data_IF_162502227418
#
_entry.id   IF_162502227418
#
_cell.length_a   1.000
_cell.length_b   1.000
_cell.length_c   1.000
_cell.angle_alpha   90.00
_cell.angle_beta   90.00
_cell.angle_gamma   90.00
#
_symmetry.space_group_name_H-M   'P 1'
#
loop_
_entity.id
_entity.type
_entity.pdbx_description
1 polymer ?
#
# COMPACT_ATOMS: atom_id res chain seq x y z
N UNK A 1 -3.42 21.64 10.13
CA UNK A 1 -2.09 20.99 9.94
C UNK A 1 -1.86 20.78 8.37
N UNK A 2 -1.03 21.06 7.95
CA UNK A 2 -0.98 20.19 6.04
C UNK A 2 -1.05 18.95 5.88
N UNK A 3 -1.46 18.71 5.11
CA UNK A 3 -1.85 17.58 4.72
C UNK A 3 0.00 17.10 3.80
N UNK A 4 0.98 16.29 4.65
CA UNK A 4 1.95 16.73 4.26
C UNK A 4 2.16 15.06 3.41
N UNK A 5 1.95 14.80 2.63
CA UNK A 5 2.02 13.91 1.72
C UNK A 5 2.91 13.98 1.43
N UNK A 6 3.80 12.80 0.57
CA UNK A 6 4.98 12.81 -0.12
C UNK A 6 5.09 13.79 -1.38
N UNK A 7 5.82 14.86 -1.49
CA UNK A 7 5.76 15.84 -2.64
C UNK A 7 5.67 14.72 -4.16
N UNK A 8 6.92 13.83 -4.04
CA UNK A 8 7.25 13.19 -5.12
C UNK A 8 5.82 12.46 -5.50
N UNK A 9 5.35 11.29 -4.80
CA UNK A 9 4.02 10.52 -4.91
C UNK A 9 2.39 11.44 -5.54
N UNK A 10 3.02 13.12 -5.02
CA UNK A 10 1.85 13.79 -5.08
C UNK A 10 1.73 13.95 -6.24
N UNK A 11 3.21 14.47 -7.04
CA UNK A 11 3.69 14.69 -8.25
C UNK A 11 2.91 13.57 -9.48
N UNK A 12 3.35 12.30 -9.01
CA UNK A 12 2.85 11.20 -9.79
C UNK A 12 1.70 11.09 -9.91
N UNK A 13 1.15 10.77 -8.71
CA UNK A 13 -0.49 11.33 -8.77
C UNK A 13 -1.20 12.22 -9.87
N UNK A 14 -0.73 13.24 -10.06
CA UNK A 14 -1.10 14.29 -10.95
C UNK A 14 -0.61 13.60 -12.31
N UNK A 15 0.53 13.20 -12.54
CA UNK A 15 0.54 12.80 -13.98
C UNK A 15 -0.52 11.36 -14.42
N UNK A 16 -0.58 10.91 -13.19
CA UNK A 16 -1.46 9.58 -13.47
C UNK A 16 -2.72 10.65 -13.95
N UNK A 17 -3.58 11.56 -13.08
CA UNK A 17 -4.57 11.52 -13.44
C UNK A 17 -4.75 12.66 -14.98
N UNK A 18 -3.31 13.53 -15.62
CA UNK A 18 -3.09 14.04 -16.37
C UNK A 18 -3.46 13.05 -17.66
N UNK A 19 -2.72 11.95 -17.78
CA UNK A 19 -2.91 10.87 -18.58
C UNK A 19 -4.33 10.56 -18.54
N UNK A 20 -5.08 10.22 -17.83
CA UNK A 20 -6.48 9.90 -17.60
C UNK A 20 -7.79 11.36 -18.13
N UNK A 21 -6.47 11.99 -18.75
CA UNK A 21 -7.71 13.72 -19.11
C UNK A 21 -8.39 14.15 -17.96
N UNK A 22 -8.52 13.76 -16.60
CA UNK A 22 -8.80 14.45 -15.31
C UNK A 22 -8.20 15.45 -14.41
N UNK A 23 -8.10 16.80 -15.83
CA UNK A 23 -6.86 17.90 -15.09
C UNK A 23 -7.63 18.55 -14.40
N UNK A 24 -8.90 18.20 -13.28
CA UNK A 24 -9.14 18.69 -12.39
C UNK A 24 -8.20 18.17 -11.12
N UNK A 25 -8.66 17.09 -11.09
CA UNK A 25 -7.45 16.48 -10.35
C UNK A 25 -5.66 16.46 -10.26
N UNK A 26 -5.09 16.47 -11.87
CA UNK A 26 -4.28 16.52 -11.99
C UNK A 26 -3.89 17.70 -11.16
N UNK A 27 -4.46 19.00 -11.50
CA UNK A 27 -4.33 20.66 -11.22
C UNK A 27 -4.02 20.42 -9.49
N UNK A 28 -4.71 19.62 -9.25
CA UNK A 28 -5.14 19.92 -7.63
C UNK A 28 -3.13 19.27 -6.94
N UNK A 29 -3.56 17.97 -7.63
CA UNK A 29 -2.58 17.10 -6.72
C UNK A 29 -0.84 17.71 -7.22
N UNK A 30 -0.44 18.57 -8.99
CA UNK A 30 0.38 19.40 -9.13
C UNK A 30 0.72 20.62 -7.90
N UNK A 31 -0.66 21.58 -7.71
CA UNK A 31 -0.86 23.00 -6.77
C UNK A 31 0.27 21.68 -5.31
N UNK A 32 -0.85 20.30 -4.98
CA UNK A 32 0.16 20.23 -3.69
C UNK A 32 1.44 19.65 -3.47
N UNK A 33 2.25 19.27 -4.72
CA UNK A 33 3.28 18.87 -4.84
C UNK A 33 3.94 20.39 -4.58
N UNK A 34 3.58 20.99 -5.43
CA UNK A 34 4.23 22.78 -6.02
C UNK A 34 4.29 23.25 -4.98
N UNK A 35 3.37 22.80 -3.52
CA UNK A 35 3.37 24.08 -2.35
C UNK A 35 4.03 23.07 -1.41
N UNK A 36 4.89 21.87 -1.48
CA UNK A 36 5.48 21.59 -0.58
C UNK A 36 6.95 21.26 -1.57
N UNK A 37 7.35 22.59 -2.37
CA UNK A 37 8.54 22.86 -2.98
C UNK A 37 8.84 21.68 -4.14
N UNK A 38 8.19 21.04 -4.62
CA UNK A 38 8.64 19.87 -6.00
C UNK A 38 8.67 20.87 -7.13
N UNK A 39 9.80 20.81 -7.34
CA UNK A 39 10.51 21.62 -9.26
C UNK A 39 9.48 21.60 -10.08
N UNK A 40 9.33 19.99 -10.33
CA UNK A 40 9.17 19.91 -11.56
C UNK A 40 7.18 20.09 -11.69
N UNK A 41 6.42 19.87 -10.53
CA UNK A 41 5.01 20.32 -10.39
C UNK A 41 5.23 21.98 -9.83
N UNK A 42 5.90 22.94 -9.57
CA UNK A 42 6.14 24.10 -9.50
C UNK A 42 5.93 24.75 -11.17
N UNK A 43 7.17 24.36 -12.02
CA UNK A 43 7.21 24.45 -13.55
C UNK A 43 5.98 23.97 -14.29
N UNK A 44 5.10 22.91 -13.75
CA UNK A 44 4.14 22.35 -14.56
C UNK A 44 2.23 22.90 -14.21
N UNK A 45 2.71 23.91 -12.92
CA UNK A 45 1.73 24.86 -12.37
C UNK A 45 1.83 26.02 -13.51
N UNK A 46 2.97 26.67 -13.32
CA UNK A 46 3.33 27.46 -14.16
C UNK A 46 2.81 27.49 -15.42
N UNK A 47 3.01 26.03 -16.20
CA UNK A 47 2.67 26.13 -17.42
C UNK A 47 1.35 25.97 -17.83
N UNK A 48 0.30 25.44 -16.81
CA UNK A 48 -0.84 25.25 -16.63
C UNK A 48 -1.58 26.25 -16.51
N UNK A 49 -0.82 27.48 -16.42
CA UNK A 49 -1.13 28.98 -15.90
C UNK A 49 -1.98 28.94 -13.95
N UNK A 50 -1.76 28.10 -13.39
CA UNK A 50 -2.13 27.88 -12.19
C UNK A 50 -1.77 28.78 -10.86
N UNK A 51 -2.65 29.31 -10.18
CA UNK A 51 -2.34 30.46 -9.25
C UNK A 51 -1.82 29.37 -7.53
N UNK A 52 -0.96 29.30 -7.20
CA UNK A 52 -0.59 28.23 -6.07
C UNK A 52 -1.17 29.14 -5.30
N UNK A 53 -1.37 30.53 -4.87
CA UNK A 53 -1.93 31.14 -4.13
C UNK A 53 -3.57 31.11 -3.66
N UNK A 54 -4.20 30.73 -5.14
CA UNK A 54 -5.49 30.49 -4.88
C UNK A 54 -5.82 29.14 -3.92
N UNK A 55 -7.03 29.18 -3.35
CA UNK A 55 -7.59 28.34 -2.35
C UNK A 55 -7.17 26.82 -3.43
N UNK A 56 -7.11 25.70 -2.68
CA UNK A 56 -7.21 24.45 -2.81
C UNK A 56 -8.41 24.04 -2.94
N UNK A 57 -9.10 23.33 -4.33
CA UNK A 57 -10.55 22.99 -3.81
C UNK A 57 -10.39 21.26 -4.51
N UNK A 58 -10.65 20.68 -3.11
CA UNK A 58 -11.11 19.35 -3.06
C UNK A 58 -12.04 19.23 -4.29
N UNK A 59 -12.59 18.16 -5.42
CA UNK A 59 -13.89 18.35 -5.58
C UNK A 59 -14.16 16.26 -5.36
N UNK A 60 -13.12 15.68 -4.47
CA UNK A 60 -13.59 14.43 -3.80
C UNK A 60 -13.89 14.79 -3.11
N UNK A 61 -14.75 13.89 -2.43
CA UNK A 61 -15.25 14.09 -1.16
C UNK A 61 -14.26 13.04 -0.05
N UNK A 62 -13.59 14.01 0.57
CA UNK A 62 -12.53 13.12 0.94
C UNK A 62 -13.35 12.89 2.57
N UNK A 63 -13.19 11.71 2.36
CA UNK A 63 -13.73 11.12 3.70
C UNK A 63 -12.98 11.28 5.13
N UNK A 64 -13.83 10.59 6.26
CA UNK A 64 -13.20 10.95 7.59
C UNK A 64 -12.01 9.14 7.80
N UNK A 65 -12.67 8.41 6.81
CA UNK A 65 -11.85 6.99 6.95
C UNK A 65 -11.07 7.18 6.00
N UNK A 66 -10.16 5.96 6.66
CA UNK A 66 -8.88 6.15 5.79
C UNK A 66 -9.31 5.49 3.97
N UNK A 67 -8.75 5.93 3.40
CA UNK A 67 -9.17 5.79 1.64
C UNK A 67 -7.84 4.97 0.72
N UNK A 68 -7.83 4.21 0.32
CA UNK A 68 -6.68 3.96 -0.71
C UNK A 68 -6.64 4.22 -2.36
N UNK A 69 -6.00 4.10 -3.09
CA UNK A 69 -6.14 4.18 -4.19
C UNK A 69 -4.82 3.26 -4.47
N UNK A 70 -4.72 2.45 -6.04
CA UNK A 70 -3.77 1.16 -5.98
C UNK A 70 -2.90 1.66 -7.54
N UNK A 71 -2.11 1.89 -7.69
CA UNK A 71 -1.06 2.36 -8.34
C UNK A 71 -0.21 0.76 -8.76
N UNK A 72 0.54 1.19 -10.75
CA UNK A 72 1.29 -0.08 -10.93
C UNK A 72 2.72 0.14 -10.31
N UNK A 73 2.94 -1.08 -9.50
CA UNK A 73 4.64 -1.51 -8.93
C UNK A 73 5.64 -0.09 -8.93
N UNK A 74 6.05 1.10 -8.68
CA UNK A 74 7.38 1.50 -8.95
C UNK A 74 6.85 2.99 -9.24
N UNK A 75 5.31 3.26 -9.43
CA UNK A 75 4.48 4.24 -9.73
C UNK A 75 4.69 5.58 -8.59
N UNK A 76 4.42 5.25 -7.67
CA UNK A 76 4.77 6.05 -6.72
C UNK A 76 6.45 6.86 -6.37
N UNK A 77 7.04 6.07 -6.52
CA UNK A 77 8.72 6.31 -6.28
C UNK A 77 9.39 6.19 -4.98
N UNK A 78 9.16 6.73 -4.12
CA UNK A 78 9.44 7.33 -2.72
C UNK A 78 8.22 6.39 -2.27
N UNK A 79 9.05 5.59 -0.87
CA UNK A 79 7.57 5.02 0.06
C UNK A 79 7.64 4.96 1.35
N UNK A 80 7.11 5.25 2.28
CA UNK A 80 6.95 5.51 3.31
C UNK A 80 6.56 4.58 4.64
N UNK A 81 5.76 3.21 3.73
CA UNK A 81 5.30 2.48 4.65
C UNK A 81 5.32 1.02 3.84
N UNK A 82 5.52 -0.44 4.00
CA UNK A 82 5.04 -1.33 3.60
C UNK A 82 4.31 -2.15 4.44
N UNK A 83 3.06 -3.17 3.40
CA UNK A 83 1.63 -3.52 3.97
C UNK A 83 2.10 -5.06 2.97
N UNK A 84 1.47 -5.91 3.94
CA UNK A 84 2.02 -7.60 3.64
C UNK A 84 0.69 -8.60 3.82
N UNK A 85 0.07 -8.78 2.27
CA UNK A 85 -0.90 -9.96 2.21
C UNK A 85 -0.32 -10.98 2.73
N UNK A 86 -0.47 -11.77 3.89
CA UNK A 86 0.30 -12.66 4.06
C UNK A 86 -1.22 -13.81 4.19
N UNK A 87 -0.52 -15.26 2.71
CA UNK A 87 -1.46 -16.68 2.97
C UNK A 87 -0.10 -17.60 3.17
N UNK A 88 -1.16 -18.52 3.78
CA UNK A 88 -0.42 -19.82 4.58
C UNK A 88 -1.50 -20.63 3.77
N UNK A 89 -0.82 -21.73 3.31
CA UNK A 89 -1.87 -22.93 2.19
C UNK A 89 -2.75 -22.47 1.58
N UNK A 90 -2.89 -21.16 1.10
CA UNK A 90 -4.11 -20.53 0.39
C UNK A 90 -5.59 -19.90 1.05
N UNK A 91 -5.36 -19.53 2.55
CA UNK A 91 -5.86 -19.07 3.42
C UNK A 91 -4.96 -17.69 3.41
N UNK A 92 -5.37 -16.96 3.86
CA UNK A 92 -5.00 -15.57 4.50
C UNK A 92 -4.55 -15.27 5.72
N UNK A 93 -3.37 -14.85 6.35
CA UNK A 93 -3.52 -14.66 7.94
C UNK A 93 -3.35 -12.84 7.83
N UNK A 94 -3.98 -12.91 9.78
CA UNK A 94 -4.52 -11.63 9.62
C UNK A 94 -3.66 -11.42 11.23
N UNK A 95 -3.14 -10.26 11.85
CA UNK A 95 -3.18 -9.81 12.84
C UNK A 95 -3.63 -8.92 13.91
N UNK A 96 -3.96 -9.33 15.34
CA UNK A 96 -4.49 -8.35 15.64
C UNK A 96 -3.98 -7.66 17.22
N UNK A 97 -3.74 -6.54 16.75
CA UNK A 97 -3.23 -5.22 17.92
C UNK A 97 -3.66 -5.78 19.39
N UNK A 98 -2.70 -5.81 20.84
CA UNK A 98 -3.27 -5.40 21.31
C UNK A 98 -4.98 -4.53 22.26
N UNK A 99 -4.43 -3.68 21.60
CA UNK A 99 -5.27 -2.74 21.92
C UNK A 99 -6.63 -2.43 20.66
N UNK A 100 -6.75 -3.15 20.06
CA UNK A 100 -8.05 -3.18 19.30
C UNK A 100 -8.57 -4.73 18.95
N UNK A 101 -9.45 -4.85 18.88
CA UNK A 101 -10.68 -5.77 18.57
C UNK A 101 -10.87 -6.41 16.69
N UNK A 102 -9.98 -5.89 16.30
CA UNK A 102 -10.22 -6.45 14.94
C UNK A 102 -9.00 -6.35 14.67
N UNK A 103 -9.31 -7.01 13.03
CA UNK A 103 -7.95 -7.46 12.57
C UNK A 103 -7.06 -6.76 11.54
N UNK A 104 -6.02 -6.61 11.00
CA UNK A 104 -5.36 -6.12 10.02
C UNK A 104 -3.76 -7.04 9.18
N UNK A 105 -3.88 -6.43 8.33
CA UNK A 105 -2.68 -6.67 8.09
C UNK A 105 -1.30 -6.57 8.16
N UNK A 106 -0.34 -7.26 7.94
CA UNK A 106 1.08 -7.07 8.76
C UNK A 106 1.37 -5.50 7.89
N UNK A 107 2.05 -4.95 8.71
CA UNK A 107 3.10 -3.52 7.83
C UNK A 107 3.15 -2.67 9.31
N UNK A 108 3.94 -1.87 8.27
CA UNK A 108 4.29 -0.58 8.91
C UNK A 108 5.58 0.24 8.50
N UNK A 109 6.26 1.15 8.84
CA UNK A 109 7.00 2.44 8.33
C UNK A 109 8.41 1.40 8.23
N UNK A 110 8.61 1.99 6.92
CA UNK A 110 10.20 1.45 6.15
C UNK A 110 11.16 1.78 7.31
N UNK A 111 11.70 1.89 7.74
CA UNK A 111 12.97 2.72 8.54
C UNK A 111 14.10 3.59 7.75
N UNK A 112 14.77 4.21 8.45
CA UNK A 112 15.83 4.68 7.79
C UNK A 112 17.10 3.62 7.59
N UNK A 113 17.40 3.85 6.04
CA UNK A 113 18.22 3.27 5.23
C UNK A 113 17.73 1.48 4.89
N UNK A 114 16.25 1.27 5.29
CA UNK A 114 15.86 -0.03 4.82
C UNK A 114 15.02 0.57 3.39
N UNK A 115 15.31 -1.10 2.54
CA UNK A 115 14.91 -1.11 1.17
C UNK A 115 13.28 -1.48 1.60
N UNK A 116 12.22 -0.99 0.78
CA UNK A 116 11.00 -1.43 0.83
C UNK A 116 10.86 -2.89 1.40
N UNK A 117 11.34 -4.05 0.87
CA UNK A 117 11.42 -5.47 1.27
C UNK A 117 11.99 -5.92 2.52
N UNK A 118 12.77 -5.32 2.77
CA UNK A 118 13.56 -5.24 4.31
C UNK A 118 12.74 -4.93 5.13
N UNK A 119 12.12 -3.52 4.97
CA UNK A 119 10.66 -3.41 5.52
C UNK A 119 9.79 -4.72 6.00
N UNK A 120 9.34 -4.85 4.67
CA UNK A 120 8.70 -5.94 4.92
C UNK A 120 8.59 -7.29 5.21
N UNK A 121 10.00 -7.84 5.43
CA UNK A 121 10.62 -8.65 6.34
C UNK A 121 10.52 -8.89 7.73
N UNK A 122 11.05 -7.43 8.14
CA UNK A 122 10.33 -7.30 9.29
C UNK A 122 9.36 -7.09 9.93
N UNK A 123 8.69 -6.13 9.24
CA UNK A 123 7.48 -5.82 9.88
C UNK A 123 6.44 -7.33 9.87
N UNK A 124 6.76 -8.44 8.78
CA UNK A 124 5.90 -9.64 9.02
C UNK A 124 6.57 -10.66 10.38
N UNK A 125 8.29 -10.11 10.58
CA UNK A 125 8.14 -10.97 11.59
C UNK A 125 7.89 -10.28 12.53
N UNK A 126 7.36 -9.07 12.95
CA UNK A 126 7.27 -8.14 14.25
C UNK A 126 5.76 -8.83 14.67
N UNK A 127 4.91 -8.58 13.63
CA UNK A 127 3.55 -8.44 13.85
C UNK A 127 2.94 -10.25 13.21
N UNK A 128 3.59 -11.02 13.23
CA UNK A 128 3.41 -12.47 13.48
C UNK A 128 3.87 -13.75 13.31
N UNK A 129 5.65 -13.31 13.46
CA UNK A 129 6.29 -14.36 14.43
C UNK A 129 7.05 -15.11 12.58
N UNK A 130 6.24 -14.83 11.75
CA UNK A 130 6.79 -15.25 10.23
C UNK A 130 8.42 -15.28 9.65
N UNK A 131 9.11 -16.22 9.46
CA UNK A 131 10.57 -15.55 8.74
C UNK A 131 10.32 -16.56 7.51
N UNK A 132 10.27 -17.69 7.46
CA UNK A 132 9.79 -18.63 6.25
C UNK A 132 9.04 -18.28 5.28
N UNK A 133 9.40 -16.87 4.49
CA UNK A 133 8.50 -16.84 3.33
C UNK A 133 8.96 -16.37 2.13
N UNK A 134 8.36 -16.46 0.77
CA UNK A 134 8.90 -15.73 -0.57
C UNK A 134 7.55 -14.50 -0.18
N UNK A 135 8.51 -13.42 -0.53
CA UNK A 135 7.86 -12.14 -0.67
C UNK A 135 7.47 -11.39 -1.64
N UNK A 136 6.84 -11.13 -2.29
CA UNK A 136 6.67 -10.67 -4.19
C UNK A 136 5.89 -9.19 -3.80
N UNK A 137 6.49 -8.07 -4.42
CA UNK A 137 5.89 -7.25 -4.58
C UNK A 137 4.73 -7.08 -5.76
N UNK A 138 3.81 -6.14 -5.13
CA UNK A 138 2.23 -6.58 -5.80
C UNK A 138 2.62 -5.02 -6.74
N UNK A 139 1.76 -4.16 -5.77
CA UNK A 139 1.32 -2.68 -6.14
C UNK A 139 2.05 -1.37 -5.62
N UNK A 140 1.73 -0.47 -5.59
CA UNK A 140 1.90 1.18 -4.69
C UNK A 140 0.65 1.55 -4.29
N UNK A 141 0.03 1.83 -2.77
CA UNK A 141 -1.01 2.33 -2.70
C UNK A 141 -0.60 3.97 -2.14
N UNK A 142 -1.87 4.81 -2.40
CA UNK A 142 -2.04 6.00 -1.53
C UNK A 142 -3.07 6.21 -0.54
N UNK A 143 -2.45 5.68 0.61
CA UNK A 143 -3.43 6.36 1.42
C UNK A 143 -3.97 7.44 1.99
N UNK A 144 -5.03 7.89 2.65
CA UNK A 144 -5.71 9.37 2.48
C UNK A 144 -6.80 9.35 3.07
N UNK A 145 -6.85 10.30 3.80
CA UNK A 145 -7.99 10.89 5.09
C UNK A 145 -8.32 12.60 4.46
N UNK A 146 -9.00 13.22 5.55
CA UNK A 146 -9.13 13.95 5.69
C UNK A 146 -7.77 15.17 6.14
N UNK A 147 -6.85 13.79 7.15
CA UNK A 147 -5.91 14.62 8.25
C UNK A 147 -4.62 14.48 7.60
N UNK A 148 -4.35 13.80 7.08
CA UNK A 148 -3.04 12.84 6.36
C UNK A 148 -3.07 12.05 5.19
N UNK A 149 -2.21 11.76 4.54
CA UNK A 149 -1.88 10.84 3.36
C UNK A 149 -0.86 10.53 3.40
N UNK A 150 -0.48 9.21 3.08
CA UNK A 150 0.78 8.20 2.99
C UNK A 150 0.98 7.09 1.50
N UNK A 151 2.20 6.82 1.27
CA UNK A 151 2.30 5.85 0.39
C UNK A 151 3.35 4.86 0.87
N UNK A 152 3.12 3.88 0.00
CA UNK A 152 3.40 2.58 0.49
C UNK A 152 3.44 1.53 -0.80
N UNK A 153 4.52 0.42 -0.80
CA UNK A 153 4.05 -0.65 -1.41
C UNK A 153 3.42 -1.57 -1.13
N UNK A 154 3.06 -2.66 -1.44
CA UNK A 154 2.19 -3.91 -0.83
C UNK A 154 2.68 -4.84 -1.58
N UNK A 155 3.10 -5.58 -1.10
CA UNK A 155 3.69 -7.51 -1.03
C UNK A 155 2.72 -8.48 -0.87
N UNK A 156 2.89 -9.54 -1.35
CA UNK A 156 2.38 -10.49 -1.36
C UNK A 156 3.56 -11.38 -0.07
N UNK A 157 3.17 -11.71 1.22
CA UNK A 157 3.78 -13.04 1.12
C UNK A 157 2.87 -14.15 1.33
N UNK A 158 4.04 -15.30 0.73
CA UNK A 158 3.48 -16.89 0.34
C UNK A 158 4.10 -17.49 1.55
N UNK A 159 3.60 -18.43 2.36
CA UNK A 159 4.52 -18.94 4.15
C UNK A 159 4.79 -20.08 3.77
N UNK A 160 5.67 -20.67 4.14
CA UNK A 160 6.22 -21.84 4.17
C UNK A 160 5.85 -22.75 5.28
N UNK A 161 6.55 -22.05 7.13
CA UNK A 161 6.49 -22.29 8.11
C UNK A 161 5.80 -21.25 8.85
N UNK A 162 4.83 -21.79 9.67
CA UNK A 162 4.53 -20.57 10.77
C UNK A 162 5.39 -20.40 12.14
N UNK A 163 5.52 -19.25 13.04
CA UNK A 163 6.56 -19.49 13.81
C UNK A 163 5.98 -18.81 14.55
N UNK A 164 6.32 -18.87 16.19
CA UNK A 164 5.68 -17.85 17.12
C UNK A 164 5.87 -17.05 17.32
N UNK A 165 4.62 -16.38 17.34
CA UNK A 165 4.45 -14.39 17.70
C UNK A 165 5.16 -13.89 18.56
N UNK A 166 6.41 -13.23 18.49
CA UNK A 166 7.69 -12.38 19.53
C UNK A 166 6.49 -11.57 20.24
N UNK A 167 7.53 -11.38 20.87
CA UNK A 167 6.92 -9.95 21.98
C UNK A 167 7.17 -9.01 21.05
N UNK A 168 5.65 -8.24 21.02
CA UNK A 168 5.24 -7.22 20.15
C UNK A 168 4.19 -6.56 20.60
N UNK A 169 3.56 -5.57 20.16
CA UNK A 169 2.00 -4.87 20.22
C UNK A 169 1.44 -5.78 19.73
N UNK A 170 0.93 -7.12 18.54
CA UNK A 170 0.74 -7.75 19.00
C UNK A 170 0.20 -8.73 19.38
N UNK A 171 -1.12 -9.09 19.52
CA UNK A 171 -1.94 -10.17 20.86
C UNK A 171 -2.04 -11.60 19.90
N UNK A 172 -2.35 -11.61 18.75
CA UNK A 172 -2.01 -13.11 18.05
C UNK A 172 -2.38 -12.97 16.59
N UNK A 173 -2.09 -13.78 15.72
CA UNK A 173 -2.52 -14.16 14.34
C UNK A 173 -3.29 -15.37 14.21
N UNK A 174 -4.28 -15.08 13.50
CA UNK A 174 -5.15 -16.34 12.71
C UNK A 174 -5.41 -16.22 11.61
N UNK A 175 -5.14 -17.39 10.82
CA UNK A 175 -5.72 -17.76 9.65
C UNK A 175 -7.37 -17.72 9.22
N UNK A 176 -7.78 -17.49 8.48
CA UNK A 176 -8.68 -16.77 7.41
C UNK A 176 -9.18 -17.42 6.28
N UNK A 177 -9.80 -18.15 5.76
CA UNK A 177 -10.16 -18.93 4.24
C UNK A 177 -10.92 -17.37 3.70
N UNK A 178 -11.71 -16.46 4.46
CA UNK A 178 -11.69 -15.04 3.35
C UNK A 178 -11.71 -13.79 4.93
N UNK A 179 -11.21 -12.80 4.15
CA UNK A 179 -11.17 -11.43 4.97
C UNK A 179 -13.06 -11.52 6.28
N UNK A 180 -12.00 -11.63 7.46
CA UNK A 180 -13.10 -11.53 8.49
C UNK A 180 -14.03 -9.85 8.00
N UNK A 181 -15.10 -9.99 8.76
CA UNK A 181 -15.91 -8.15 8.79
C UNK A 181 -15.33 -7.52 9.63
N UNK A 182 -14.61 -7.26 10.36
CA UNK A 182 -14.02 -6.82 11.91
C UNK A 182 -12.70 -6.56 11.57
N UNK A 183 -12.68 -5.80 10.46
CA UNK A 183 -11.10 -5.43 9.53
C UNK A 183 -11.10 -3.66 10.78
N UNK A 184 -9.46 -3.71 10.76
CA UNK A 184 -8.97 -2.20 11.14
C UNK A 184 -9.13 -1.35 9.60
N UNK A 185 -8.99 -1.62 8.66
CA UNK A 185 -8.89 -0.69 7.93
C UNK A 185 -9.96 -1.42 6.62
N UNK A 186 -11.93 -1.49 6.70
CA UNK A 186 -12.34 -2.37 6.15
C UNK A 186 -12.65 -1.48 5.03
N UNK A 187 -12.30 -0.29 4.56
CA UNK A 187 -12.26 0.14 3.44
C UNK A 187 -10.74 0.26 2.27
N UNK A 188 -10.02 -0.05 3.11
CA UNK A 188 -8.47 -0.75 2.47
C UNK A 188 -8.01 -1.80 1.72
N UNK A 189 -8.25 -2.67 3.28
CA UNK A 189 -7.27 -4.35 3.35
C UNK A 189 -8.06 -4.78 2.04
N UNK A 190 -9.72 -4.95 2.01
CA UNK A 190 -10.46 -5.67 0.46
C UNK A 190 -9.45 -5.88 -0.50
N UNK A 191 -9.19 -4.19 -0.93
CA UNK A 191 -8.44 -3.61 -1.93
C UNK A 191 -7.11 -4.49 -2.17
N UNK A 192 -6.48 -4.37 -1.56
CA UNK A 192 -4.93 -4.93 -1.11
C UNK A 192 -5.53 -6.38 -1.08
N UNK A 193 -5.87 -7.11 -0.74
CA UNK A 193 -6.09 -8.64 -0.79
C UNK A 193 -6.46 -9.02 -1.91
N UNK A 194 -7.19 -8.18 -2.78
CA UNK A 194 -8.28 -8.51 -4.03
C UNK A 194 -6.57 -8.35 -5.55
N UNK A 195 -5.99 -8.00 -5.16
CA UNK A 195 -4.59 -7.70 -5.90
C UNK A 195 -3.67 -8.97 -5.16
N UNK A 196 -3.30 -8.75 -4.26
CA UNK A 196 -2.87 -9.86 -3.38
C UNK A 196 -3.37 -11.43 -4.04
N UNK A 197 -4.56 -11.28 -4.33
CA UNK A 197 -5.41 -12.89 -4.83
C UNK A 197 -4.83 -13.24 -6.42
N UNK A 198 -5.10 -12.19 -7.07
CA UNK A 198 -4.24 -12.05 -8.21
C UNK A 198 -2.95 -12.12 -8.95
N UNK A 199 -2.20 -12.18 -7.75
CA UNK A 199 -0.58 -12.53 -8.04
C UNK A 199 -0.23 -13.68 -7.34
N UNK A 200 -1.10 -14.20 -6.37
CA UNK A 200 -0.92 -15.58 -5.85
C UNK A 200 -1.89 -16.60 -6.93
N UNK A 201 -2.35 -16.21 -7.79
CA UNK A 201 -3.03 -17.00 -9.08
C UNK A 201 -2.21 -17.43 -9.76
N UNK A 202 -1.21 -15.86 -10.38
CA UNK A 202 -0.63 -15.87 -11.50
C UNK A 202 0.52 -16.89 -10.56
N UNK A 203 1.15 -16.80 -9.85
CA UNK A 203 2.45 -17.64 -9.06
C UNK A 203 1.72 -18.84 -8.97
N UNK A 204 0.70 -19.49 -8.48
CA UNK A 204 -0.34 -20.91 -8.63
C UNK A 204 0.42 -21.25 -10.10
N UNK A 205 -0.59 -20.61 -11.17
CA UNK A 205 -0.58 -20.95 -12.49
C UNK A 205 0.79 -21.09 -13.22
N UNK A 206 1.79 -20.54 -13.01
CA UNK A 206 3.00 -20.32 -13.58
C UNK A 206 3.80 -21.73 -13.13
N UNK A 207 3.93 -22.05 -11.62
CA UNK A 207 4.24 -23.34 -11.21
C UNK A 207 3.65 -24.56 -12.00
N UNK A 208 2.84 -24.43 -12.47
CA UNK A 208 1.82 -25.60 -12.67
C UNK A 208 2.16 -25.74 -14.45
N UNK A 209 2.16 -24.60 -14.81
CA UNK A 209 3.12 -24.58 -16.76
C UNK A 209 4.31 -25.14 -16.48
N UNK A 210 5.24 -24.93 -15.52
CA UNK A 210 6.34 -25.59 -15.57
C UNK A 210 6.57 -26.91 -14.83
N UNK A 211 5.49 -27.57 -14.26
CA UNK A 211 5.58 -29.24 -13.92
C UNK A 211 4.87 -29.67 -15.37
N UNK A 212 4.16 -29.19 -16.07
CA UNK A 212 3.49 -29.94 -17.33
C UNK A 212 4.65 -30.15 -18.13
N UNK A 213 5.60 -28.76 -18.34
CA UNK A 213 6.71 -28.88 -19.51
C UNK A 213 8.09 -30.02 -19.22
N UNK A 214 7.81 -30.38 -18.38
CA UNK A 214 8.88 -31.33 -17.46
C UNK A 214 8.87 -33.01 -16.96
N UNK A 215 7.53 -33.33 -17.59
CA UNK A 215 7.08 -34.29 -17.56
C UNK A 215 7.35 -35.08 -19.42
N UNK A 216 8.01 -36.00 -19.08
CA UNK A 216 8.31 -36.65 -20.13
C UNK A 216 7.91 -37.42 -21.26
#
# INVERSE_FOLDING_TARGET
MAYNGDSVAQYNIAKYYETADDIDQSIFWYRKAALQGHELAIQKCEELGVDLNAPLIDREVIRKELQCRLFPLGYLGKYKYTVICTSYQGKWILSRHKKRDTWETQGGHIEDGETPLEGARRELFEESGIKDADIYPICDYWGFNRQSCSNGVVFLAVVHSLGDLPESEMKEIKVFDTLPAELTYPQTSPKLYAEAEKKLKELIRGLQEINNDTLP
#
